data_IF_680895156743
#
_entry.id   IF_680895156743
#
_cell.length_a   1.000
_cell.length_b   1.000
_cell.length_c   1.000
_cell.angle_alpha   90.00
_cell.angle_beta   90.00
_cell.angle_gamma   90.00
#
_symmetry.space_group_name_H-M   'P 1'
#
loop_
_entity.id
_entity.type
_entity.pdbx_description
1 polymer ?
#
# COMPACT_ATOMS: atom_id res chain seq x y z
N UNK A 1 26.37 6.71 -0.16
CA UNK A 1 26.09 6.66 -1.68
C UNK A 1 25.13 5.45 -1.17
N UNK A 2 23.41 5.81 -1.60
CA UNK A 2 22.77 4.93 -1.49
C UNK A 2 22.25 3.71 -2.77
N UNK A 3 22.32 2.45 -1.96
CA UNK A 3 22.04 1.65 -3.34
C UNK A 3 20.71 1.10 -3.49
N UNK A 4 19.73 1.42 -2.44
CA UNK A 4 18.48 0.88 -2.75
C UNK A 4 17.31 2.61 -2.60
N UNK A 5 16.52 2.15 -2.90
CA UNK A 5 15.08 3.03 -2.09
C UNK A 5 14.16 2.21 -2.14
N UNK A 6 13.27 2.09 -0.84
CA UNK A 6 12.12 1.57 -0.39
C UNK A 6 11.16 2.37 -0.99
N UNK A 7 10.56 2.37 -2.13
CA UNK A 7 9.45 2.87 -3.04
C UNK A 7 7.98 2.38 -2.94
N UNK A 8 6.82 2.80 -2.05
CA UNK A 8 6.06 3.04 -2.68
C UNK A 8 5.27 2.85 -4.42
N UNK A 9 4.41 2.09 -4.33
CA UNK A 9 4.50 2.42 -6.37
C UNK A 9 4.35 4.07 -6.24
N UNK A 10 3.36 4.35 -6.10
CA UNK A 10 2.89 5.86 -6.09
C UNK A 10 4.19 6.55 -5.79
N UNK A 11 5.78 6.37 -6.16
CA UNK A 11 7.01 7.42 -5.44
C UNK A 11 7.92 6.89 -6.68
N UNK A 12 7.05 6.19 -7.59
CA UNK A 12 8.16 5.39 -8.76
C UNK A 12 8.53 6.74 -9.73
N UNK A 13 7.70 8.16 -10.11
CA UNK A 13 7.70 8.76 -10.52
C UNK A 13 9.07 10.28 -10.10
N UNK A 14 8.75 10.13 -8.32
CA UNK A 14 10.28 11.06 -8.06
C UNK A 14 11.78 10.01 -7.80
N UNK A 15 11.56 8.48 -8.30
CA UNK A 15 12.24 8.06 -8.32
C UNK A 15 12.94 8.33 -9.44
N UNK A 16 12.91 8.39 -10.21
CA UNK A 16 12.99 8.21 -11.94
C UNK A 16 13.48 9.96 -12.24
N UNK A 17 13.11 11.31 -11.65
CA UNK A 17 13.49 12.36 -11.68
C UNK A 17 14.63 12.70 -10.71
N UNK A 18 14.90 11.83 -9.38
CA UNK A 18 15.96 11.79 -8.45
C UNK A 18 17.27 10.84 -9.77
N UNK A 19 16.61 10.13 -10.41
CA UNK A 19 17.95 9.53 -11.46
C UNK A 19 18.33 10.32 -12.39
N UNK A 20 17.44 10.85 -13.40
CA UNK A 20 17.78 11.71 -14.27
C UNK A 20 18.87 13.00 -13.86
N UNK A 21 18.31 13.84 -12.66
CA UNK A 21 19.05 14.64 -11.88
C UNK A 21 20.70 14.22 -11.69
N UNK A 22 20.55 13.23 -11.10
CA UNK A 22 21.97 12.41 -10.37
C UNK A 22 23.00 12.41 -11.85
N UNK A 23 22.10 11.58 -13.27
CA UNK A 23 22.73 11.45 -14.29
C UNK A 23 23.19 12.62 -15.09
N UNK A 24 22.48 13.88 -14.98
CA UNK A 24 22.86 15.00 -15.75
C UNK A 24 24.17 15.15 -15.00
N UNK A 25 23.93 15.53 -13.58
CA UNK A 25 24.91 15.97 -12.33
C UNK A 25 26.36 14.83 -13.46
N UNK A 26 26.47 13.71 -13.06
CA UNK A 26 27.10 13.05 -13.68
C UNK A 26 27.75 12.92 -14.62
N UNK A 27 27.13 13.41 -15.77
CA UNK A 27 27.52 13.66 -17.26
C UNK A 27 28.35 15.51 -16.77
N UNK A 28 27.91 16.56 -16.26
CA UNK A 28 28.23 17.38 -16.62
C UNK A 28 29.88 17.79 -15.41
N UNK A 29 29.82 17.16 -14.59
CA UNK A 29 30.48 17.19 -13.18
C UNK A 29 31.49 16.13 -12.89
N UNK A 30 31.94 14.96 -13.81
CA UNK A 30 31.99 13.75 -13.81
C UNK A 30 31.32 12.93 -12.41
N UNK A 31 31.59 11.37 -12.47
CA UNK A 31 30.65 10.57 -11.53
C UNK A 31 31.36 10.45 -10.36
N UNK A 32 29.84 11.38 -9.51
CA UNK A 32 29.79 11.77 -8.70
C UNK A 32 28.49 10.71 -7.83
N UNK A 33 27.61 10.48 -8.36
CA UNK A 33 26.43 10.33 -7.26
C UNK A 33 26.19 8.68 -7.88
N UNK A 34 25.85 7.69 -7.33
CA UNK A 34 25.35 6.68 -7.39
C UNK A 34 23.80 6.28 -8.34
N UNK A 35 23.44 5.82 -8.89
CA UNK A 35 21.96 5.84 -9.21
C UNK A 35 21.36 4.62 -8.29
N UNK A 36 20.51 5.35 -7.61
CA UNK A 36 19.37 3.89 -6.39
C UNK A 36 18.38 3.33 -7.34
N UNK A 37 18.80 2.21 -6.70
CA UNK A 37 17.38 1.11 -7.77
C UNK A 37 16.27 1.25 -6.85
N UNK A 38 15.48 0.94 -7.23
CA UNK A 38 13.80 0.92 -6.72
C UNK A 38 13.58 -0.29 -5.79
N UNK A 39 13.08 -0.62 -4.54
CA UNK A 39 13.27 -1.67 -3.49
C UNK A 39 11.29 -1.58 -3.37
N UNK A 40 10.90 -2.80 -3.86
CA UNK A 40 9.45 -2.37 -3.80
C UNK A 40 9.42 -3.77 -3.13
N UNK A 41 8.26 -3.93 -2.30
CA UNK A 41 7.88 -4.95 -1.33
C UNK A 41 7.33 -5.85 -1.93
N UNK A 42 7.48 -7.49 -2.08
CA UNK A 42 6.65 -8.56 -2.59
C UNK A 42 5.35 -8.65 -2.20
N UNK A 43 4.86 -7.95 -1.13
CA UNK A 43 3.25 -8.66 -0.70
C UNK A 43 2.88 -7.59 0.74
N UNK A 44 1.95 -6.55 0.73
CA UNK A 44 0.72 -6.15 1.52
C UNK A 44 1.05 -4.16 0.98
N UNK A 45 2.02 -4.38 -0.16
CA UNK A 45 2.32 -3.17 -0.63
C UNK A 45 1.04 -2.10 -1.02
N UNK A 46 -0.19 -2.38 -0.76
CA UNK A 46 -1.45 -1.86 -1.29
C UNK A 46 -2.35 -2.14 -0.75
N UNK A 47 -2.50 -1.53 0.74
CA UNK A 47 -4.02 -1.60 1.47
C UNK A 47 -5.17 -0.51 0.73
N UNK A 48 -6.21 -1.02 0.61
CA UNK A 48 -7.49 -0.08 -0.32
C UNK A 48 -8.30 0.27 1.35
N UNK A 49 -8.94 1.54 1.12
CA UNK A 49 -9.65 1.95 2.21
C UNK A 49 -10.90 1.01 2.19
N UNK A 50 -11.27 0.75 4.01
CA UNK A 50 -12.50 -0.27 3.99
C UNK A 50 -13.49 0.12 3.88
N UNK A 51 -13.90 1.62 3.45
CA UNK A 51 -15.35 2.22 3.05
C UNK A 51 -15.28 2.64 1.57
N UNK A 52 -14.05 2.77 0.68
CA UNK A 52 -14.41 2.46 -0.55
C UNK A 52 -13.05 1.97 -1.30
N UNK A 53 -13.24 0.49 -1.65
CA UNK A 53 -12.00 -0.47 -2.00
C UNK A 53 -11.69 0.11 -3.16
N UNK A 54 -12.18 1.10 -4.14
CA UNK A 54 -10.87 1.48 -5.90
C UNK A 54 -10.06 2.51 -4.65
N UNK A 55 -10.58 2.90 -3.47
CA UNK A 55 -9.42 3.70 -3.13
C UNK A 55 -8.20 3.53 -2.60
N UNK A 56 -6.92 3.77 -2.62
CA UNK A 56 -6.02 3.63 -1.50
C UNK A 56 -6.26 4.16 -0.18
N UNK A 57 -6.21 3.53 0.74
CA UNK A 57 -6.20 3.92 2.33
C UNK A 57 -5.25 5.44 2.82
N UNK A 58 -5.20 5.82 3.13
CA UNK A 58 -5.20 7.23 3.29
C UNK A 58 -5.63 8.09 4.74
N UNK A 59 -3.79 8.37 5.38
CA UNK A 59 -4.67 9.31 6.83
C UNK A 59 -5.56 10.28 6.83
N UNK A 60 -5.65 10.98 5.27
CA UNK A 60 -6.09 12.62 5.15
C UNK A 60 -7.40 12.34 4.46
N UNK A 61 -8.04 10.86 4.86
CA UNK A 61 -9.18 10.55 4.69
C UNK A 61 -10.60 11.31 5.08
N UNK A 62 -11.38 12.19 4.64
CA UNK A 62 -12.42 12.86 5.59
C UNK A 62 -13.72 12.18 6.17
N UNK A 63 -13.11 10.89 5.97
CA UNK A 63 -13.76 9.75 6.68
C UNK A 63 -12.92 8.81 7.76
N UNK A 64 -13.04 8.83 8.81
CA UNK A 64 -12.14 8.15 9.93
C UNK A 64 -12.61 6.78 9.70
N UNK A 65 -13.47 6.20 9.43
CA UNK A 65 -14.12 4.63 9.02
C UNK A 65 -12.84 4.32 7.66
N UNK A 66 -12.51 4.93 7.14
CA UNK A 66 -12.11 4.62 5.64
C UNK A 66 -10.47 4.16 6.02
N UNK A 67 -9.95 4.43 6.83
CA UNK A 67 -8.40 4.00 7.75
C UNK A 67 -8.16 3.32 9.10
N UNK A 68 -6.98 2.42 9.41
CA UNK A 68 -6.93 2.12 10.54
C UNK A 68 -5.28 2.91 10.78
N UNK A 69 -5.54 3.55 11.71
CA UNK A 69 -4.24 4.47 12.28
C UNK A 69 -3.59 3.38 13.17
N UNK A 70 -2.29 3.27 13.33
CA UNK A 70 -1.31 2.46 14.27
C UNK A 70 -2.06 2.44 15.70
N UNK A 71 -1.87 3.75 15.90
CA UNK A 71 -2.92 4.39 17.43
C UNK A 71 -4.24 4.37 18.01
N UNK A 72 -4.51 3.86 17.37
CA UNK A 72 -6.13 3.58 17.20
C UNK A 72 -6.41 2.41 18.48
N UNK A 73 -7.18 2.65 19.28
CA UNK A 73 -7.63 1.75 20.50
C UNK A 73 -7.98 0.25 19.78
N UNK A 74 -8.26 -0.95 20.91
CA UNK A 74 -8.82 -1.89 19.88
C UNK A 74 -10.61 -1.71 19.67
N UNK A 75 -11.31 -1.39 20.27
CA UNK A 75 -12.60 -0.92 20.06
C UNK A 75 -12.40 -0.28 18.84
N UNK A 76 -12.50 0.93 18.65
CA UNK A 76 -11.93 1.83 17.34
C UNK A 76 -11.60 1.26 16.14
N UNK A 77 -10.65 0.16 16.00
CA UNK A 77 -10.12 -1.09 15.06
C UNK A 77 -11.53 -1.98 14.68
N UNK A 78 -11.85 -2.76 15.85
CA UNK A 78 -12.80 -3.96 15.20
C UNK A 78 -13.98 -3.17 15.06
N UNK A 79 -14.86 -2.05 15.66
CA UNK A 79 -16.00 -0.98 14.65
C UNK A 79 -15.35 -0.58 13.41
N UNK A 80 -13.77 -0.25 13.27
CA UNK A 80 -13.94 0.20 11.49
C UNK A 80 -13.99 -1.08 10.73
N UNK A 81 -13.52 -2.49 11.56
CA UNK A 81 -13.52 -3.36 10.62
C UNK A 81 -14.56 -4.08 10.37
N UNK A 82 -15.52 -3.67 11.37
CA UNK A 82 -17.39 -4.40 11.40
C UNK A 82 -17.55 -3.86 10.67
N UNK A 83 -17.53 -2.54 10.27
CA UNK A 83 -18.19 -1.36 9.43
C UNK A 83 -17.84 -1.32 8.11
N UNK A 84 -16.76 -1.96 7.63
CA UNK A 84 -15.63 -2.68 6.22
C UNK A 84 -17.11 -2.76 5.33
N UNK A 85 -16.89 -1.78 3.90
CA UNK A 85 -17.91 -2.15 2.94
C UNK A 85 -17.48 -3.37 2.12
N UNK A 86 -18.50 -4.76 2.09
CA UNK A 86 -18.41 -6.16 1.50
C UNK A 86 -19.55 -5.71 0.75
N UNK A 87 -19.34 -7.05 -0.09
CA UNK A 87 -20.56 -7.71 -0.78
C UNK A 87 -21.28 -7.99 0.56
N UNK A 88 -22.40 -8.37 -0.76
CA UNK A 88 -23.80 -9.35 -0.26
C UNK A 88 -24.24 -10.52 -0.05
N UNK A 89 -23.13 -11.28 -0.95
CA UNK A 89 -22.92 -12.56 -1.12
C UNK A 89 -22.84 -13.61 -0.33
N UNK A 90 -22.64 -13.05 1.11
CA UNK A 90 -22.41 -13.47 2.91
C UNK A 90 -21.27 -14.73 2.30
N UNK A 91 -20.62 -14.89 1.59
CA UNK A 91 -19.51 -15.87 0.91
C UNK A 91 -18.08 -15.40 1.53
N UNK A 92 -17.05 -15.83 1.78
CA UNK A 92 -15.30 -14.79 1.75
C UNK A 92 -14.55 -15.64 1.07
N UNK A 93 -14.29 -15.74 -0.09
CA UNK A 93 -13.48 -16.09 -0.88
C UNK A 93 -12.96 -14.78 -2.17
N UNK A 94 -11.97 -15.09 -3.01
CA UNK A 94 -11.50 -14.16 -3.81
C UNK A 94 -12.12 -14.19 -4.82
N UNK A 95 -12.34 -13.36 -5.05
CA UNK A 95 -12.94 -13.32 -7.04
C UNK A 95 -12.67 -11.94 -7.30
N UNK A 96 -13.13 -11.50 -8.99
CA UNK A 96 -12.58 -10.28 -8.99
C UNK A 96 -14.33 -9.65 -9.22
N UNK A 97 -14.00 -8.33 -8.70
CA UNK A 97 -15.69 -7.29 -8.50
C UNK A 97 -15.71 -7.81 -6.61
N UNK A 98 -15.13 -8.58 -6.17
CA UNK A 98 -14.89 -8.18 -4.83
C UNK A 98 -14.06 -8.00 -3.99
N UNK A 99 -13.90 -6.41 -4.07
CA UNK A 99 -12.49 -5.45 -4.12
C UNK A 99 -12.40 -5.37 -2.21
N UNK A 100 -13.77 -4.96 -1.74
CA UNK A 100 -14.24 -5.44 -0.44
C UNK A 100 -13.50 -6.49 0.77
N UNK A 101 -14.16 -7.64 0.00
CA UNK A 101 -13.62 -8.97 0.80
C UNK A 101 -12.05 -9.33 0.76
N UNK A 102 -11.41 -8.72 -0.97
CA UNK A 102 -10.37 -8.64 -1.30
C UNK A 102 -9.54 -8.45 -0.54
N UNK A 103 -9.93 -7.18 0.04
CA UNK A 103 -9.17 -6.01 0.86
C UNK A 103 -8.82 -6.62 2.13
N UNK A 104 -10.15 -7.04 2.66
CA UNK A 104 -9.95 -8.00 3.71
C UNK A 104 -9.25 -9.22 4.24
N UNK A 105 -9.40 -9.87 3.32
CA UNK A 105 -8.43 -11.17 3.23
C UNK A 105 -6.76 -10.72 2.96
N UNK A 106 -6.67 -10.19 2.07
CA UNK A 106 -5.06 -9.03 2.19
C UNK A 106 -4.49 -8.41 3.18
N UNK A 107 -5.30 -7.80 4.19
CA UNK A 107 -5.45 -7.48 5.18
C UNK A 107 -4.92 -8.57 6.69
N UNK A 108 -5.88 -9.48 6.66
CA UNK A 108 -5.79 -10.70 7.32
C UNK A 108 -4.67 -11.65 6.94
N UNK A 109 -4.49 -11.84 5.83
CA UNK A 109 -3.49 -12.40 5.26
C UNK A 109 -1.43 -12.29 5.85
N UNK A 110 -1.33 -10.33 5.68
CA UNK A 110 -0.71 -10.01 5.92
C UNK A 110 -0.21 -9.85 7.31
N UNK A 111 -1.46 -10.05 8.54
CA UNK A 111 -0.99 -10.10 9.85
C UNK A 111 -0.74 -11.44 10.46
N UNK A 112 -1.14 -12.88 9.74
CA UNK A 112 -1.34 -13.64 10.45
C UNK A 112 0.18 -14.61 9.66
N UNK A 113 0.17 -14.19 8.64
CA UNK A 113 0.94 -14.67 7.59
C UNK A 113 0.84 -16.03 6.61
N UNK A 114 -0.37 -16.48 7.15
CA UNK A 114 -1.09 -17.32 6.10
C UNK A 114 -1.50 -17.16 5.04
N UNK A 115 -1.18 -17.95 4.22
CA UNK A 115 -1.45 -17.75 2.64
C UNK A 115 -2.94 -18.04 2.70
N UNK A 116 -3.65 -17.30 1.80
CA UNK A 116 -5.21 -17.44 1.12
C UNK A 116 -4.82 -18.43 0.32
N UNK A 117 -5.95 -19.32 0.24
CA UNK A 117 -6.10 -20.60 -0.50
C UNK A 117 -6.91 -19.75 -1.89
N UNK A 118 -6.66 -19.32 -3.37
CA UNK A 118 -7.79 -19.11 -3.97
C UNK A 118 -8.99 -19.98 -3.45
#
# INVERSE_FOLDING_TARGET
>A
QTDFVPIGIDQKQHLEITRNIADRFNGLYGNTFKLPEPFIGKSGAKIMSLQEPNKKMSKSDTNPKAFISVLDDDNTIMKKIKSAVTDSEARVYRKDGKDGVNNLMGIYSCCTGKQMRK
#
